data_IF_783537318617
#
_entry.id   IF_783537318617
#
_cell.length_a   1.000
_cell.length_b   1.000
_cell.length_c   1.000
_cell.angle_alpha   90.00
_cell.angle_beta   90.00
_cell.angle_gamma   90.00
#
_symmetry.space_group_name_H-M   'P 1'
#
loop_
_entity.id
_entity.type
_entity.pdbx_description
1 polymer ?
#
# COMPACT_ATOMS: atom_id res chain seq x y z
N UNK A 1 9.11 -5.43 16.86
CA UNK A 1 8.66 -4.38 15.69
C UNK A 1 7.06 -4.55 15.93
N UNK A 2 6.51 -3.11 15.99
CA UNK A 2 4.91 -3.73 16.23
C UNK A 2 4.37 -2.85 14.36
N UNK A 3 3.57 -3.27 13.92
CA UNK A 3 2.40 -3.09 13.01
C UNK A 3 1.69 -2.84 13.58
N UNK A 4 1.43 -1.08 13.26
CA UNK A 4 0.06 -0.59 13.72
C UNK A 4 -0.33 0.58 12.77
N UNK A 5 -1.31 0.73 13.14
CA UNK A 5 -2.34 1.92 12.26
C UNK A 5 -1.58 3.45 12.90
N UNK A 6 -1.17 4.20 11.43
CA UNK A 6 -1.01 5.30 11.49
C UNK A 6 -1.58 6.55 12.27
N UNK A 7 -1.15 7.41 12.76
CA UNK A 7 -1.53 8.99 13.26
C UNK A 7 -1.09 10.08 12.89
N UNK A 8 -1.62 10.85 12.91
CA UNK A 8 -0.86 12.27 12.76
C UNK A 8 0.72 12.72 12.80
N UNK A 9 0.90 12.13 14.16
CA UNK A 9 2.06 12.43 15.00
C UNK A 9 3.42 11.80 14.14
N UNK A 10 3.02 10.89 13.01
CA UNK A 10 3.72 9.57 12.42
C UNK A 10 4.32 10.60 10.93
N UNK A 11 3.01 11.66 10.70
CA UNK A 11 3.70 12.21 9.31
C UNK A 11 5.00 12.41 8.94
N UNK A 12 5.39 13.44 10.06
CA UNK A 12 7.01 14.16 9.44
C UNK A 12 7.83 12.58 9.25
N UNK A 13 7.59 11.57 10.46
CA UNK A 13 8.65 10.65 9.46
C UNK A 13 8.44 9.35 8.13
N UNK A 14 6.91 9.42 8.43
CA UNK A 14 6.34 8.73 7.28
C UNK A 14 6.82 10.21 6.05
N UNK A 15 6.41 11.16 5.81
CA UNK A 15 7.17 11.72 4.83
C UNK A 15 8.35 11.34 4.43
N UNK A 16 9.75 11.62 5.29
CA UNK A 16 10.89 11.68 5.07
C UNK A 16 11.01 10.34 4.83
N UNK A 17 10.68 9.26 5.27
CA UNK A 17 10.81 7.84 4.41
C UNK A 17 10.44 7.55 2.66
N UNK A 18 9.30 8.54 2.48
CA UNK A 18 8.37 8.39 1.01
C UNK A 18 9.73 9.32 0.67
N UNK A 19 10.30 9.87 0.77
CA UNK A 19 11.39 10.98 -0.02
C UNK A 19 12.67 10.15 0.01
N UNK A 20 12.96 8.98 0.71
CA UNK A 20 14.21 8.50 0.68
C UNK A 20 13.91 7.52 -0.65
N UNK A 21 12.78 6.87 -0.81
CA UNK A 21 12.57 5.81 -1.72
C UNK A 21 11.86 6.26 -3.29
N UNK A 22 11.08 7.43 -3.15
CA UNK A 22 11.09 8.10 -4.35
C UNK A 22 11.41 9.10 -4.92
N UNK A 23 11.58 9.68 -6.44
CA UNK A 23 11.82 10.78 -6.90
C UNK A 23 10.79 11.86 -6.41
N UNK A 24 11.11 12.73 -6.23
CA UNK A 24 10.07 14.51 -6.40
C UNK A 24 8.87 14.17 -7.48
N UNK A 25 8.69 13.68 -8.52
CA UNK A 25 7.74 13.28 -9.14
C UNK A 25 6.30 12.13 -8.39
N UNK A 26 7.38 11.13 -8.03
CA UNK A 26 6.89 9.97 -7.59
C UNK A 26 6.33 9.98 -5.95
N UNK A 27 6.88 11.08 -4.90
CA UNK A 27 6.94 11.06 -3.95
C UNK A 27 5.70 11.35 -3.72
N UNK A 28 4.51 10.91 -2.82
CA UNK A 28 3.17 11.23 -2.58
C UNK A 28 3.18 12.59 -1.10
N UNK A 29 2.56 13.33 -1.66
CA UNK A 29 2.92 14.94 -1.05
C UNK A 29 2.28 14.97 0.15
N UNK A 30 3.00 15.27 1.12
CA UNK A 30 2.65 15.35 2.70
C UNK A 30 1.50 15.63 2.88
N UNK A 31 0.76 16.43 2.32
CA UNK A 31 -1.11 17.26 2.51
C UNK A 31 -1.46 15.68 2.83
N UNK A 32 -1.44 15.21 0.88
CA UNK A 32 -2.10 14.00 0.73
C UNK A 32 -1.89 13.10 1.72
N UNK A 33 -0.52 12.92 2.05
CA UNK A 33 -0.37 11.39 3.24
C UNK A 33 -0.95 11.84 4.68
N UNK A 34 -1.41 12.96 4.78
CA UNK A 34 -2.32 13.62 6.34
C UNK A 34 -3.59 13.16 5.90
N UNK A 35 -4.06 13.49 4.55
CA UNK A 35 -5.56 13.13 4.30
C UNK A 35 -6.24 11.81 3.92
N UNK A 36 -4.70 10.62 3.45
CA UNK A 36 -4.80 9.40 3.86
C UNK A 36 -4.68 9.07 4.80
N UNK A 37 -4.36 9.58 6.35
CA UNK A 37 -4.43 8.84 7.31
C UNK A 37 -5.57 9.49 8.16
N UNK A 38 -6.18 10.31 7.27
CA UNK A 38 -7.54 10.82 8.50
C UNK A 38 -8.50 9.52 7.80
N UNK A 39 -8.58 9.60 6.05
CA UNK A 39 -9.99 9.24 5.55
C UNK A 39 -9.69 7.84 5.52
N UNK A 40 -8.40 6.60 5.40
CA UNK A 40 -8.48 5.14 5.54
C UNK A 40 -7.59 4.89 6.67
N UNK A 41 -7.76 5.74 7.89
CA UNK A 41 -7.48 5.30 9.12
C UNK A 41 -6.75 3.27 9.55
N UNK A 42 -7.61 2.81 8.84
CA UNK A 42 -7.71 1.23 8.69
C UNK A 42 -6.60 0.35 8.17
N UNK A 43 -6.19 1.03 6.51
CA UNK A 43 -5.56 0.53 6.03
C UNK A 43 -4.64 1.45 5.42
N UNK A 44 -4.34 2.35 6.72
CA UNK A 44 -2.95 2.90 6.82
C UNK A 44 -1.66 2.53 7.64
N UNK A 45 -1.11 1.80 7.66
CA UNK A 45 -0.15 0.70 8.78
C UNK A 45 1.72 1.82 8.54
N UNK A 46 1.80 1.17 9.65
CA UNK A 46 3.39 1.65 9.86
C UNK A 46 4.16 0.16 10.93
N UNK A 47 5.61 0.31 10.32
CA UNK A 47 5.93 -0.61 11.31
C UNK A 47 6.77 0.55 12.17
N UNK A 48 6.84 0.37 13.84
CA UNK A 48 7.31 0.96 14.67
C UNK A 48 8.46 -0.22 15.48
N UNK A 49 9.63 0.45 15.93
CA UNK A 49 10.58 -0.56 16.65
C UNK A 49 11.37 0.65 17.50
N UNK A 50 11.20 0.82 18.80
CA UNK A 50 11.89 1.24 19.62
C UNK A 50 11.28 2.86 19.56
N UNK A 51 10.46 3.22 19.08
CA UNK A 51 9.95 4.77 18.78
C UNK A 51 10.00 5.22 17.77
N UNK A 52 10.67 4.02 17.20
CA UNK A 52 10.78 4.65 15.45
C UNK A 52 10.40 4.10 14.23
N UNK A 53 9.48 5.08 13.69
CA UNK A 53 8.96 4.32 11.90
C UNK A 53 10.24 3.78 11.44
N UNK A 54 10.12 2.43 10.82
CA UNK A 54 11.22 2.01 10.32
C UNK A 54 10.25 1.82 8.57
N UNK A 55 9.26 1.61 8.26
CA UNK A 55 8.66 2.09 6.97
C UNK A 55 6.29 2.27 7.24
N UNK A 56 6.22 2.13 6.14
CA UNK A 56 4.74 2.43 5.95
C UNK A 56 3.86 1.58 4.82
N UNK A 57 2.43 1.26 5.04
CA UNK A 57 2.15 0.88 3.92
C UNK A 57 0.29 1.61 3.66
N UNK A 58 0.44 1.66 2.81
CA UNK A 58 -0.88 2.79 2.87
C UNK A 58 -1.88 2.78 1.37
N UNK A 59 -3.14 2.46 1.48
CA UNK A 59 -4.20 2.77 -0.04
C UNK A 59 -5.71 2.69 0.48
N UNK A 60 -6.18 3.18 0.16
CA UNK A 60 -7.89 3.54 0.26
C UNK A 60 -8.41 1.99 -0.31
N UNK A 61 -9.85 2.10 0.12
CA UNK A 61 -10.56 0.62 -0.65
C UNK A 61 -11.27 1.04 -1.82
N UNK A 62 -11.22 0.31 -3.09
CA UNK A 62 -11.62 0.90 -4.08
C UNK A 62 -12.28 -0.53 -4.35
N UNK A 63 -13.52 0.08 -5.57
CA UNK A 63 -14.10 -0.94 -6.28
C UNK A 63 -13.13 -1.84 -7.78
N UNK A 64 -12.42 -0.89 -8.26
CA UNK A 64 -11.41 -1.21 -8.88
C UNK A 64 -10.90 -2.22 -9.00
N UNK A 65 -10.35 -2.92 -9.72
CA UNK A 65 -9.46 -4.57 -9.44
C UNK A 65 -7.99 -3.79 -9.81
N UNK A 66 -7.98 -2.71 -10.74
CA UNK A 66 -6.45 -2.33 -10.47
C UNK A 66 -6.56 -0.61 -10.08
N UNK A 67 -5.12 -0.55 -9.77
CA UNK A 67 -4.83 0.85 -8.84
C UNK A 67 -5.29 1.76 -10.07
N UNK A 68 -6.32 2.61 -9.71
CA UNK A 68 -6.54 3.98 -10.31
C UNK A 68 -5.88 5.82 -9.90
N UNK A 69 -5.27 6.20 -10.81
CA UNK A 69 -4.98 7.33 -10.23
C UNK A 69 -5.28 8.62 -9.44
N UNK A 70 -6.62 8.46 -9.41
CA UNK A 70 -7.38 9.23 -8.50
C UNK A 70 -7.10 8.70 -6.97
N UNK A 71 -6.53 7.99 -6.34
CA UNK A 71 -6.38 7.39 -5.59
C UNK A 71 -4.56 8.17 -4.90
N UNK A 72 -4.27 9.01 -5.93
CA UNK A 72 -3.33 9.87 -5.56
C UNK A 72 -3.35 11.13 -5.68
N UNK A 73 -4.90 11.49 -5.09
CA UNK A 73 -5.07 12.58 -5.23
C UNK A 73 -5.91 12.76 -3.70
N UNK A 74 -5.50 14.58 -3.45
CA UNK A 74 -6.42 15.16 -2.09
C UNK A 74 -7.95 14.36 -2.72
N UNK A 75 -8.80 14.37 -3.53
CA UNK A 75 -10.06 13.88 -3.88
C UNK A 75 -10.39 12.76 -4.00
N UNK A 76 -9.44 11.58 -3.29
CA UNK A 76 -9.75 10.25 -3.56
C UNK A 76 -11.09 9.79 -3.12
N UNK A 77 -11.84 8.69 -3.23
CA UNK A 77 -12.72 8.21 -2.94
C UNK A 77 -12.03 7.19 -1.76
N UNK A 78 -12.83 6.86 -0.39
CA UNK A 78 -12.32 5.08 0.01
C UNK A 78 -13.46 4.81 0.40
N UNK A 79 -13.83 3.65 -0.17
CA UNK A 79 -14.88 2.71 0.41
C UNK A 79 -14.60 2.17 1.25
N UNK A 80 -13.74 2.26 2.20
CA UNK A 80 -13.88 1.35 3.35
C UNK A 80 -14.96 0.95 4.22
N UNK A 81 -16.09 1.41 4.20
CA UNK A 81 -17.63 1.40 5.05
C UNK A 81 -18.66 0.56 4.08
N UNK A 82 -17.73 0.22 2.76
CA UNK A 82 -18.96 -0.96 2.17
C UNK A 82 -17.97 -2.13 1.88
N UNK A 83 -18.51 -3.38 1.91
CA UNK A 83 -18.65 -4.56 1.51
C UNK A 83 -17.53 -4.35 0.48
N UNK A 84 -16.40 -5.38 0.29
CA UNK A 84 -15.64 -6.34 -1.50
C UNK A 84 -14.81 -4.89 -1.39
N UNK A 85 -14.43 -5.02 -2.72
CA UNK A 85 -13.80 -4.17 -3.48
C UNK A 85 -12.48 -4.52 -3.13
N UNK A 86 -11.06 -3.92 -3.26
CA UNK A 86 -9.65 -3.74 -3.01
C UNK A 86 -9.22 -3.14 -2.31
N UNK A 87 -8.22 -3.19 -1.34
CA UNK A 87 -7.20 -2.47 -0.83
C UNK A 87 -6.06 -1.93 -2.07
N UNK A 88 -6.54 -0.66 -2.30
CA UNK A 88 -5.25 -0.11 -3.17
C UNK A 88 -4.37 0.53 -2.91
N UNK A 89 -2.83 -0.10 -2.93
CA UNK A 89 -1.84 0.43 -2.04
C UNK A 89 -1.56 1.37 -2.85
N UNK A 90 -1.13 2.89 -2.43
CA UNK A 90 -0.75 3.90 -3.19
C UNK A 90 0.81 4.01 -2.51
N UNK A 91 1.10 3.59 -1.50
CA UNK A 91 2.72 3.94 -1.46
C UNK A 91 2.75 2.46 -0.40
N UNK A 92 3.72 1.92 -0.74
CA UNK A 92 4.52 0.80 0.10
C UNK A 92 6.42 1.32 0.26
N UNK A 93 6.56 1.42 1.53
CA UNK A 93 8.13 2.48 1.66
C UNK A 93 8.57 2.32 2.92
N UNK A 94 10.07 1.56 3.01
CA UNK A 94 11.13 1.17 4.17
C UNK A 94 12.15 2.21 4.33
N UNK A 95 12.53 2.59 5.21
CA UNK A 95 13.52 3.25 5.50
C UNK A 95 14.66 2.57 4.93
N UNK A 96 15.76 3.28 4.02
CA UNK A 96 17.06 2.65 3.97
C UNK A 96 18.02 2.27 5.05
N UNK A 97 17.63 2.39 6.17
CA UNK A 97 18.41 1.96 6.96
C UNK A 97 17.73 0.29 7.36
N UNK A 98 16.52 0.44 6.87
CA UNK A 98 15.19 -0.93 7.64
C UNK A 98 15.30 -2.09 6.47
N UNK A 99 15.78 -1.65 5.72
CA UNK A 99 15.45 -2.29 4.10
C UNK A 99 16.20 -3.55 4.22
N UNK A 100 15.84 -4.77 3.53
CA UNK A 100 16.34 -5.97 3.45
C UNK A 100 16.21 -7.16 5.09
N UNK A 101 15.35 -5.95 6.02
CA UNK A 101 15.29 -6.81 7.17
C UNK A 101 13.66 -7.86 7.80
N UNK A 102 12.68 -7.42 6.21
CA UNK A 102 11.61 -7.97 6.47
C UNK A 102 10.69 -7.24 6.66
N UNK A 103 10.70 -5.68 7.18
CA UNK A 103 9.66 -4.74 7.13
C UNK A 103 8.83 -4.85 6.07
N UNK A 104 9.05 -4.67 4.91
CA UNK A 104 8.03 -4.46 3.96
C UNK A 104 7.49 -5.73 3.65
N UNK A 105 7.41 -7.52 3.91
CA UNK A 105 7.22 -8.38 4.20
C UNK A 105 6.51 -7.97 5.17
N UNK A 106 6.14 -8.03 6.32
CA UNK A 106 5.51 -7.67 7.45
C UNK A 106 4.63 -7.31 7.29
N UNK A 107 4.66 -5.52 6.72
CA UNK A 107 3.48 -5.02 6.36
C UNK A 107 2.52 -5.51 5.42
N UNK A 108 3.18 -6.19 4.64
CA UNK A 108 2.28 -6.62 3.51
C UNK A 108 1.56 -7.85 4.04
N UNK A 109 1.66 -8.42 5.01
CA UNK A 109 1.04 -9.81 5.81
C UNK A 109 0.41 -8.87 6.64
N UNK A 110 0.40 -7.89 7.57
CA UNK A 110 -0.24 -7.44 8.49
C UNK A 110 -1.77 -6.85 6.95
N UNK A 111 -1.48 -6.11 6.22
CA UNK A 111 -1.99 -6.36 4.91
C UNK A 111 -3.43 -6.92 4.43
N UNK A 112 -2.77 -7.96 3.96
CA UNK A 112 -3.47 -9.67 3.97
C UNK A 112 -4.13 -9.78 4.90
N UNK A 113 -3.94 -10.13 6.16
CA UNK A 113 -5.15 -10.37 7.22
C UNK A 113 -5.82 -9.08 7.59
N UNK A 114 -6.01 -7.88 7.17
CA UNK A 114 -7.08 -6.83 7.26
C UNK A 114 -8.27 -6.99 5.92
N UNK A 115 -7.18 -7.58 4.68
CA UNK A 115 -8.35 -7.85 3.65
C UNK A 115 -9.30 -8.68 3.87
N UNK A 116 -8.64 -9.97 4.75
CA UNK A 116 -9.45 -11.25 4.66
C UNK A 116 -10.41 -11.33 6.33
N UNK A 117 -10.01 -9.90 6.77
CA UNK A 117 -11.04 -10.07 7.90
C UNK A 117 -12.08 -9.02 7.56
N UNK A 118 -11.74 -8.01 6.78
CA UNK A 118 -12.61 -7.34 6.33
C UNK A 118 -13.40 -7.69 5.02
N UNK A 119 -12.96 -8.83 4.63
CA UNK A 119 -13.93 -9.98 3.69
C UNK A 119 -13.64 -8.85 1.58
N UNK A 120 -12.62 -8.37 1.73
CA UNK A 120 -11.88 -7.43 1.10
C UNK A 120 -11.63 -8.78 -0.51
N UNK A 121 -11.86 -8.08 -1.76
CA UNK A 121 -11.89 -8.99 -2.96
C UNK A 121 -10.08 -9.25 -2.71
N UNK A 122 -9.35 -8.24 -2.70
CA UNK A 122 -8.06 -8.43 -2.43
C UNK A 122 -7.14 -6.88 -2.51
N UNK A 123 -6.11 -7.22 -2.90
CA UNK A 123 -5.06 -5.74 -3.00
C UNK A 123 -4.50 -5.73 -4.21
N UNK A 124 -4.60 -4.55 -4.90
CA UNK A 124 -3.64 -4.20 -5.77
C UNK A 124 -2.66 -3.38 -5.47
N UNK A 125 -1.82 -3.28 -6.83
CA UNK A 125 -0.74 -1.88 -6.81
C UNK A 125 -0.43 -1.85 -7.92
N UNK A 126 0.33 -0.62 -8.31
CA UNK A 126 1.31 -0.44 -9.70
C UNK A 126 2.56 -0.43 -8.95
N UNK A 127 3.89 -1.01 -9.82
CA UNK A 127 4.92 -1.35 -9.46
C UNK A 127 5.87 -0.92 -11.08
N UNK A 128 7.31 -0.29 -10.83
CA UNK A 128 8.03 -0.65 -12.14
C UNK A 128 8.24 -2.27 -11.94
N UNK A 129 8.94 -2.17 -13.04
CA UNK A 129 9.06 -3.36 -13.78
C UNK A 129 10.08 -4.25 -12.78
N UNK A 130 11.17 -3.83 -12.26
CA UNK A 130 12.33 -4.62 -11.52
C UNK A 130 11.97 -4.81 -9.67
N UNK A 131 10.50 -4.38 -9.92
CA UNK A 131 9.73 -4.65 -8.61
C UNK A 131 9.13 -6.00 -9.15
N UNK A 132 8.60 -6.34 -9.92
CA UNK A 132 7.69 -7.32 -10.17
C UNK A 132 7.81 -9.10 -9.21
N UNK A 133 9.23 -8.81 -9.60
CA UNK A 133 10.00 -10.34 -8.86
C UNK A 133 9.59 -10.17 -7.20
N UNK A 134 9.57 -8.87 -6.94
CA UNK A 134 9.60 -8.89 -5.60
C UNK A 134 8.09 -8.85 -5.01
N UNK A 135 7.06 -8.32 -5.60
CA UNK A 135 5.56 -8.72 -5.52
C UNK A 135 5.50 -10.10 -5.93
N UNK A 136 5.70 -10.86 -6.92
CA UNK A 136 5.19 -12.27 -7.27
C UNK A 136 5.83 -13.02 -5.88
N UNK A 137 6.97 -12.62 -5.40
CA UNK A 137 7.37 -13.62 -4.05
C UNK A 137 6.68 -13.46 -3.23
N UNK A 138 5.73 -12.14 -2.98
CA UNK A 138 4.41 -12.63 -1.48
C UNK A 138 3.18 -12.41 -2.48
N UNK A 139 3.07 -13.51 -2.94
CA UNK A 139 1.84 -13.71 -3.64
C UNK A 139 1.15 -13.11 -4.73
N UNK A 140 1.48 -11.62 -5.04
CA UNK A 140 1.07 -10.95 -6.13
C UNK A 140 1.10 -11.75 -7.91
N UNK A 141 -0.04 -11.15 -8.72
CA UNK A 141 0.76 -11.84 -9.80
C UNK A 141 0.40 -10.29 -10.59
N UNK A 142 1.34 -10.60 -12.10
CA UNK A 142 1.27 -9.41 -12.78
C UNK A 142 0.19 -9.49 -13.82
N UNK A 143 -0.54 -8.69 -13.69
CA UNK A 143 -1.48 -8.38 -14.72
C UNK A 143 -1.12 -7.81 -15.68
N UNK A 144 0.22 -7.03 -16.09
CA UNK A 144 0.73 -6.62 -17.40
C UNK A 144 0.60 -5.27 -17.12
N UNK A 145 1.30 -4.35 -18.30
CA UNK A 145 0.96 -2.99 -18.63
C UNK A 145 -0.33 -2.18 -17.55
N UNK A 146 0.13 -1.31 -16.52
CA UNK A 146 -1.10 -0.52 -16.26
C UNK A 146 -1.34 0.84 -16.77
N UNK A 147 -2.72 1.28 -17.26
CA UNK A 147 -3.16 2.27 -17.86
C UNK A 147 -2.53 3.76 -17.02
N UNK A 148 -2.11 3.29 -15.73
CA UNK A 148 -1.68 4.56 -15.02
C UNK A 148 -0.57 5.31 -15.60
N UNK A 149 -0.48 6.55 -15.72
CA UNK A 149 0.19 7.49 -16.40
C UNK A 149 1.38 8.33 -14.88
N UNK A 150 0.81 7.99 -13.88
CA UNK A 150 1.55 8.21 -12.94
C UNK A 150 2.63 9.00 -12.80
N UNK A 151 3.22 10.04 -12.64
CA UNK A 151 4.48 10.88 -12.56
C UNK A 151 5.60 10.51 -13.85
N UNK A 152 4.17 10.03 -14.67
CA UNK A 152 4.68 9.92 -16.07
C UNK A 152 5.59 8.75 -16.53
N UNK A 153 5.45 7.90 -15.83
CA UNK A 153 6.21 6.84 -15.80
C UNK A 153 5.74 5.27 -16.34
N UNK A 154 5.92 4.26 -16.07
CA UNK A 154 5.14 2.92 -16.66
C UNK A 154 5.28 2.13 -15.79
N UNK A 155 3.91 1.80 -15.58
CA UNK A 155 3.57 1.15 -14.44
C UNK A 155 3.21 -0.22 -14.33
N UNK A 156 3.29 -1.31 -13.81
CA UNK A 156 2.66 -2.52 -14.16
C UNK A 156 2.04 -3.09 -12.81
N UNK A 157 0.41 -3.54 -13.52
CA UNK A 157 -0.43 -4.09 -11.72
C UNK A 157 -0.30 -4.98 -11.48
N UNK A 158 -0.21 -5.29 -10.31
CA UNK A 158 -0.14 -6.47 -9.41
C UNK A 158 -1.81 -6.59 -8.69
N UNK A 159 -1.78 -7.79 -8.61
CA UNK A 159 -2.75 -7.99 -7.66
C UNK A 159 -2.99 -9.09 -7.04
N UNK A 160 -3.22 -9.42 -5.58
CA UNK A 160 -2.85 -10.43 -4.50
C UNK A 160 -4.54 -10.57 -4.38
N UNK A 161 -4.99 -11.80 -4.48
CA UNK A 161 -6.42 -12.47 -4.01
C UNK A 161 -6.35 -13.37 -2.50
N UNK A 162 -7.16 -13.57 -1.97
CA UNK A 162 -6.51 -14.71 -0.49
C UNK A 162 -7.40 -16.00 -1.02
N UNK A 163 -6.47 -16.68 -1.12
CA UNK A 163 -6.51 -18.40 -0.68
C UNK A 163 -8.23 -18.88 -0.31
N UNK A 164 -8.65 -19.24 -1.85
CA UNK A 164 -10.05 -19.82 -1.52
C UNK A 164 -9.69 -21.78 -1.00
N UNK A 165 -9.01 -21.61 -0.79
CA UNK A 165 -8.66 -23.65 0.03
C UNK A 165 -9.40 -24.02 1.02
N UNK A 166 -10.08 -22.81 1.91
CA UNK A 166 -11.08 -23.02 3.00
C UNK A 166 -12.59 -22.99 2.38
N UNK A 167 -12.64 -23.25 1.15
CA UNK A 167 -14.07 -23.69 0.25
C UNK A 167 -13.56 -25.01 -0.14
N UNK A 168 -12.66 -25.61 0.34
CA UNK A 168 -12.38 -26.79 0.20
C UNK A 168 -13.29 -28.23 1.64
N UNK A 169 -14.21 -28.81 1.03
CA UNK A 169 -14.75 -29.43 1.68
C UNK A 169 -14.73 -31.36 1.70
#
# INVERSE_FOLDING_TARGET
>A
MEIRTANLSDLSAIYAIELENFSSEEAIAQEILARHIELFPSTFLVAEQDGQILGFLEGPVRPERHLQDSSFTLSVEDYSSQSGGYISITSLSVSKEAQKKGVGKQLLEAMKKIAIRDRRAGINLTCHDYLIPYYEKHGFVNEGLSQSTYADEIWYDMVWEPCLESTKI
#
